data_IF_623616318705
#
_entry.id   IF_623616318705
#
_cell.length_a   1.000
_cell.length_b   1.000
_cell.length_c   1.000
_cell.angle_alpha   90.00
_cell.angle_beta   90.00
_cell.angle_gamma   90.00
#
_symmetry.space_group_name_H-M   'P 1'
#
loop_
_entity.id
_entity.type
_entity.pdbx_description
1 polymer ?
#
# COMPACT_ATOMS: atom_id res chain seq x y z
N UNK A 1 18.96 19.60 1.45
CA UNK A 1 20.17 19.85 1.66
C UNK A 1 21.10 18.59 1.82
N UNK A 2 21.98 18.43 0.62
CA UNK A 2 22.78 17.11 1.32
C UNK A 2 24.00 17.17 2.15
N UNK A 3 24.42 16.50 3.24
CA UNK A 3 25.53 16.94 4.46
C UNK A 3 26.41 16.96 3.89
N UNK A 4 26.79 17.81 4.65
CA UNK A 4 28.60 18.60 4.23
C UNK A 4 29.17 17.21 4.55
N UNK A 5 31.05 17.24 4.07
CA UNK A 5 31.74 16.13 4.12
C UNK A 5 31.98 16.27 5.65
N UNK A 6 32.74 17.19 6.30
CA UNK A 6 32.47 17.38 7.62
C UNK A 6 31.64 16.54 8.42
N UNK A 7 30.56 16.97 8.14
CA UNK A 7 29.28 16.37 8.93
C UNK A 7 29.20 14.56 9.01
N UNK A 8 29.78 14.26 7.52
CA UNK A 8 29.56 12.69 7.20
C UNK A 8 30.79 12.36 8.26
N UNK A 9 31.78 12.72 8.08
CA UNK A 9 32.99 12.47 8.83
C UNK A 9 32.79 12.74 10.64
N UNK A 10 31.89 13.39 10.82
CA UNK A 10 31.25 13.39 12.67
C UNK A 10 30.61 12.45 12.94
N UNK A 11 29.62 12.09 12.29
CA UNK A 11 29.09 10.56 11.98
C UNK A 11 29.96 9.16 12.22
N UNK A 12 30.64 9.29 11.21
CA UNK A 12 31.13 8.07 10.70
C UNK A 12 32.40 7.89 11.65
N UNK A 13 33.14 8.84 12.39
CA UNK A 13 34.12 8.86 13.28
C UNK A 13 33.59 8.58 14.78
N UNK A 14 32.94 8.56 14.81
CA UNK A 14 31.67 8.34 16.33
C UNK A 14 30.71 7.33 16.48
N UNK A 15 31.48 5.72 17.08
CA UNK A 15 31.32 4.59 17.09
C UNK A 15 29.21 5.18 17.93
N UNK A 16 29.04 5.78 18.74
CA UNK A 16 27.79 5.77 19.67
C UNK A 16 27.02 6.93 18.89
N UNK A 17 27.26 8.11 17.82
CA UNK A 17 26.58 8.41 16.96
C UNK A 17 25.71 7.56 16.04
N UNK A 18 27.23 6.63 15.20
CA UNK A 18 26.53 6.14 14.20
C UNK A 18 25.70 4.93 14.96
N UNK A 19 25.39 4.39 15.69
CA UNK A 19 24.60 2.79 16.64
C UNK A 19 23.68 3.61 16.52
N UNK A 20 23.29 5.31 17.81
CA UNK A 20 22.29 5.43 17.78
C UNK A 20 21.08 6.48 15.88
N UNK A 21 22.16 6.76 14.97
CA UNK A 21 21.96 7.16 14.23
C UNK A 21 21.58 5.82 13.00
N UNK A 22 21.83 4.84 13.10
CA UNK A 22 21.49 3.07 12.73
C UNK A 22 20.15 2.85 13.28
N UNK A 23 19.59 2.80 14.71
CA UNK A 23 18.90 2.57 15.44
C UNK A 23 17.43 3.22 15.14
N UNK A 24 17.71 4.74 14.75
CA UNK A 24 16.33 5.67 14.17
C UNK A 24 16.28 5.26 13.04
N UNK A 25 17.51 5.06 12.05
CA UNK A 25 16.88 4.61 10.57
C UNK A 25 16.52 3.30 10.31
N UNK A 26 15.84 2.50 11.34
CA UNK A 26 15.52 1.43 10.99
C UNK A 26 14.34 1.38 12.23
N UNK A 27 13.73 2.46 13.01
CA UNK A 27 12.68 2.71 13.79
C UNK A 27 11.68 3.19 12.79
N UNK A 28 10.08 2.75 12.27
CA UNK A 28 9.30 3.24 12.01
C UNK A 28 8.53 4.68 12.78
N UNK A 29 8.63 4.02 14.27
CA UNK A 29 8.02 4.92 15.13
C UNK A 29 8.72 6.21 14.79
N UNK A 30 10.35 6.52 14.74
CA UNK A 30 11.21 7.50 14.49
C UNK A 30 10.81 7.92 13.68
N UNK A 31 11.00 7.53 12.30
CA UNK A 31 10.38 7.76 10.74
C UNK A 31 8.55 8.76 11.00
N UNK A 32 7.78 8.24 11.52
CA UNK A 32 6.48 8.79 11.74
C UNK A 32 6.63 9.91 12.44
N UNK A 33 7.56 10.08 13.56
CA UNK A 33 7.34 11.44 14.34
C UNK A 33 8.16 12.76 13.45
N UNK A 34 9.10 11.96 12.81
CA UNK A 34 10.25 13.35 12.45
C UNK A 34 9.15 13.77 10.56
N UNK A 35 8.60 12.35 9.99
CA UNK A 35 7.66 12.59 9.22
C UNK A 35 6.31 13.36 9.64
N UNK A 36 5.80 13.71 10.76
CA UNK A 36 4.62 13.93 10.75
C UNK A 36 4.94 15.39 11.73
N UNK A 37 5.68 15.47 12.13
CA UNK A 37 6.68 17.22 12.70
C UNK A 37 6.51 18.00 11.70
N UNK A 38 7.10 17.37 10.58
CA UNK A 38 7.33 18.21 9.24
C UNK A 38 6.44 18.59 8.42
N UNK A 39 5.27 17.64 8.18
CA UNK A 39 3.69 17.87 7.70
C UNK A 39 3.28 18.89 8.46
N UNK A 40 2.91 18.67 10.07
CA UNK A 40 2.38 19.55 10.57
C UNK A 40 2.98 20.77 11.09
N UNK A 41 4.29 21.14 10.83
CA UNK A 41 4.69 22.39 10.54
C UNK A 41 4.81 23.48 9.17
N UNK A 42 4.33 22.49 8.32
CA UNK A 42 4.28 22.94 7.29
C UNK A 42 2.85 23.50 6.72
N UNK A 43 2.00 23.09 7.52
CA UNK A 43 0.42 22.79 7.20
C UNK A 43 -0.24 23.77 8.36
N UNK A 44 0.52 24.17 9.42
CA UNK A 44 0.26 24.95 10.46
C UNK A 44 0.55 26.84 9.68
N UNK A 45 1.86 26.66 9.23
CA UNK A 45 2.89 27.60 8.45
C UNK A 45 1.99 28.39 7.01
N UNK A 46 1.23 27.29 6.53
CA UNK A 46 0.16 27.59 4.94
C UNK A 46 -0.98 28.38 5.71
N UNK A 47 -1.37 27.83 6.82
CA UNK A 47 -3.03 28.36 7.16
C UNK A 47 -2.77 29.16 8.35
N UNK A 48 -1.46 29.75 8.50
CA UNK A 48 -1.51 30.75 10.02
C UNK A 48 -2.04 30.37 11.20
N UNK A 49 -1.55 28.92 11.36
CA UNK A 49 -2.28 28.06 12.53
C UNK A 49 -0.67 28.03 13.27
N UNK A 50 -1.20 27.86 14.80
CA UNK A 50 -0.24 27.29 15.84
C UNK A 50 -0.52 25.78 16.37
N UNK A 51 0.03 24.89 16.85
CA UNK A 51 -0.67 23.78 17.52
C UNK A 51 -0.84 22.71 17.00
N UNK A 52 -1.20 21.60 17.61
CA UNK A 52 -1.46 20.48 17.28
C UNK A 52 -1.98 20.06 15.95
N UNK A 53 -1.83 20.17 15.28
CA UNK A 53 -2.52 19.27 13.73
C UNK A 53 -2.98 17.97 13.28
N UNK A 54 -2.41 16.97 13.90
CA UNK A 54 -2.66 15.82 13.84
C UNK A 54 -3.41 15.20 15.16
N UNK A 55 -4.62 14.75 15.34
CA UNK A 55 -5.54 14.20 15.87
C UNK A 55 -5.14 13.22 16.90
N UNK A 56 -4.14 12.39 16.53
CA UNK A 56 -3.74 10.80 17.02
C UNK A 56 -2.58 10.68 16.68
N UNK A 57 -2.23 9.65 17.38
CA UNK A 57 -0.87 8.76 17.00
C UNK A 57 -0.91 7.84 16.31
N UNK A 58 0.20 7.45 15.11
CA UNK A 58 -0.35 6.43 14.08
C UNK A 58 -0.59 5.19 14.30
N UNK A 59 -1.11 4.27 13.43
CA UNK A 59 -1.25 3.13 14.23
C UNK A 59 -0.47 2.27 13.11
N UNK A 60 0.06 1.09 13.41
CA UNK A 60 0.69 0.48 12.87
C UNK A 60 0.23 -1.26 13.05
N UNK A 61 -0.09 -1.66 11.38
CA UNK A 61 -0.52 -3.53 11.06
C UNK A 61 0.04 -3.88 10.99
N UNK A 62 0.55 -4.91 11.86
CA UNK A 62 1.27 -6.21 11.05
C UNK A 62 0.40 -7.04 9.84
N UNK A 63 0.64 -6.75 8.47
CA UNK A 63 0.00 -8.06 7.71
C UNK A 63 0.96 -9.19 7.53
N UNK A 64 0.18 -10.56 8.07
CA UNK A 64 0.42 -11.64 8.09
C UNK A 64 0.51 -13.22 6.80
N UNK A 65 -0.47 -12.16 5.67
CA UNK A 65 -0.64 -13.12 5.13
C UNK A 65 -1.25 -12.69 3.79
N UNK A 66 -1.32 -13.27 2.86
CA UNK A 66 -2.02 -12.86 1.29
C UNK A 66 -3.07 -12.11 1.50
N UNK A 67 -4.17 -12.40 2.06
CA UNK A 67 -5.71 -12.27 2.11
C UNK A 67 -5.37 -10.67 2.63
N UNK A 68 -5.17 -10.72 4.22
CA UNK A 68 -5.25 -9.43 4.61
C UNK A 68 -4.05 -8.08 4.06
N UNK A 69 -3.28 -8.86 3.62
CA UNK A 69 -2.68 -8.08 2.70
C UNK A 69 -3.37 -7.06 1.19
N UNK A 70 -3.73 -8.16 0.74
CA UNK A 70 -4.76 -7.93 -0.51
C UNK A 70 -5.95 -7.09 -0.16
N UNK A 71 -6.63 -7.22 1.24
CA UNK A 71 -7.84 -6.81 1.96
C UNK A 71 -7.09 -5.35 2.30
N UNK A 72 -5.78 -5.04 2.85
CA UNK A 72 -5.09 -3.96 3.19
C UNK A 72 -5.17 -2.52 2.15
N UNK A 73 -4.57 -3.51 1.15
CA UNK A 73 -4.63 -2.27 -0.35
C UNK A 73 -5.65 -2.26 -0.76
N UNK A 74 -6.81 -2.90 -0.74
CA UNK A 74 -8.51 -2.66 -1.39
C UNK A 74 -8.92 -1.72 -0.60
N UNK A 75 -8.90 -1.61 1.34
CA UNK A 75 -9.32 -0.80 2.15
C UNK A 75 -9.00 0.62 1.83
N UNK A 76 -7.42 0.97 1.55
CA UNK A 76 -6.36 2.48 1.28
C UNK A 76 -7.11 2.09 -0.11
N UNK A 77 -7.26 1.79 -1.49
CA UNK A 77 -7.02 2.07 -2.90
C UNK A 77 -8.71 2.68 -2.82
N UNK A 78 -9.61 2.03 -2.21
CA UNK A 78 -10.84 2.44 -2.00
C UNK A 78 -11.28 2.99 -1.16
N UNK A 79 -10.72 4.14 -0.69
CA UNK A 79 -10.81 5.11 0.83
C UNK A 79 -11.99 6.10 0.04
N UNK A 80 -11.52 7.12 -1.35
CA UNK A 80 -12.02 7.73 -1.63
C UNK A 80 -13.11 7.65 -1.98
N UNK A 81 -13.56 6.37 -2.52
CA UNK A 81 -14.94 5.76 -2.66
C UNK A 81 -15.82 5.23 -1.64
N UNK A 82 -15.15 4.91 -0.70
CA UNK A 82 -16.09 5.08 0.39
C UNK A 82 -16.29 5.85 1.65
N UNK A 83 -15.40 7.18 1.22
CA UNK A 83 -16.07 8.26 1.60
C UNK A 83 -16.96 9.22 0.71
N UNK A 84 -17.23 8.40 -0.23
CA UNK A 84 -18.23 9.33 -0.81
C UNK A 84 -18.17 10.62 -1.77
N UNK A 85 -16.49 10.45 -1.76
CA UNK A 85 -15.73 11.77 -2.61
C UNK A 85 -15.72 11.63 -4.01
N UNK A 86 -15.66 10.54 -4.27
CA UNK A 86 -15.33 10.08 -5.76
C UNK A 86 -16.13 8.80 -5.73
N UNK A 87 -16.71 8.46 -7.39
CA UNK A 87 -17.36 7.23 -7.67
C UNK A 87 -16.57 6.25 -8.71
N UNK A 88 -15.90 6.96 -9.07
CA UNK A 88 -14.85 5.81 -9.46
C UNK A 88 -13.40 6.26 -9.34
N UNK A 89 -12.45 4.52 -9.62
CA UNK A 89 -11.21 5.01 -9.23
C UNK A 89 -10.33 5.92 -10.09
N UNK A 90 -10.59 5.72 -11.76
CA UNK A 90 -10.10 6.85 -12.26
C UNK A 90 -10.05 8.22 -11.51
N UNK A 91 -11.04 8.92 -10.52
CA UNK A 91 -11.44 9.95 -9.80
C UNK A 91 -10.82 9.93 -8.46
N UNK A 92 -10.32 8.87 -8.20
CA UNK A 92 -9.93 8.89 -6.46
C UNK A 92 -8.22 9.38 -6.17
N UNK A 93 -8.29 10.90 -6.36
CA UNK A 93 -7.27 12.19 -6.34
C UNK A 93 -6.57 11.70 -5.19
N UNK A 94 -5.10 11.87 -5.63
CA UNK A 94 -3.90 11.43 -4.62
C UNK A 94 -3.94 9.97 -4.23
N UNK A 95 -4.72 9.27 -4.70
CA UNK A 95 -4.19 7.58 -4.29
C UNK A 95 -3.44 6.74 -5.16
N UNK A 96 -2.80 5.44 -4.84
CA UNK A 96 -2.37 4.67 -5.93
C UNK A 96 -2.99 4.24 -6.44
N UNK A 97 -4.22 3.64 -6.54
CA UNK A 97 -4.67 3.68 -7.51
C UNK A 97 -5.11 4.58 -8.83
N UNK A 98 -5.12 5.66 -8.48
CA UNK A 98 -5.17 6.37 -9.76
C UNK A 98 -3.99 6.36 -10.44
N UNK A 99 -2.79 6.77 -9.49
CA UNK A 99 -1.10 7.28 -10.01
C UNK A 99 -1.28 5.72 -11.08
N UNK A 100 -1.74 4.15 -10.48
CA UNK A 100 -1.39 3.28 -11.43
C UNK A 100 -1.79 3.10 -12.78
N UNK A 101 -3.71 3.84 -12.70
CA UNK A 101 -3.99 3.54 -14.03
C UNK A 101 -3.52 4.86 -14.97
N UNK A 102 -3.05 5.49 -14.59
CA UNK A 102 -2.74 6.80 -15.34
C UNK A 102 -1.35 6.65 -15.88
N UNK A 103 -0.47 5.94 -15.27
CA UNK A 103 0.51 5.45 -15.95
C UNK A 103 0.41 3.99 -17.07
N UNK A 104 -0.54 3.53 -16.69
CA UNK A 104 -0.91 2.35 -17.49
C UNK A 104 -1.62 2.64 -19.24
N UNK A 105 -2.18 3.95 -18.76
CA UNK A 105 -3.01 4.33 -20.07
C UNK A 105 -1.72 5.05 -20.67
N UNK A 106 -0.92 5.76 -19.95
CA UNK A 106 0.71 6.36 -20.51
C UNK A 106 1.24 4.90 -21.39
N UNK A 107 1.33 4.23 -20.54
CA UNK A 107 1.30 2.79 -21.28
C UNK A 107 1.25 2.44 -22.82
N UNK A 108 0.18 2.54 -22.52
CA UNK A 108 -0.80 1.76 -23.84
C UNK A 108 -1.09 2.56 -25.06
N UNK A 109 -1.00 4.13 -24.58
CA UNK A 109 -0.85 5.27 -25.28
C UNK A 109 0.89 5.07 -26.69
N UNK A 110 2.01 4.78 -25.58
CA UNK A 110 3.31 4.84 -25.88
C UNK A 110 3.22 3.55 -26.89
N UNK A 111 2.39 2.61 -26.62
CA UNK A 111 2.76 1.37 -27.62
C UNK A 111 1.71 1.47 -28.66
N UNK A 112 0.67 2.28 -28.58
CA UNK A 112 -0.42 2.25 -29.78
C UNK A 112 0.40 3.30 -30.60
N UNK A 113 1.35 4.11 -30.21
CA UNK A 113 2.15 5.20 -31.02
C UNK A 113 3.69 4.54 -31.90
N UNK A 114 4.13 3.61 -31.17
CA UNK A 114 5.06 2.66 -31.65
C UNK A 114 4.61 1.98 -32.66
N UNK A 115 3.45 1.65 -32.48
CA UNK A 115 2.46 0.39 -33.84
C UNK A 115 2.69 1.41 -34.93
N UNK A 116 2.76 2.45 -35.16
CA UNK A 116 2.36 3.41 -35.83
C UNK A 116 3.31 4.15 -36.86
N UNK A 117 4.54 4.13 -36.03
CA UNK A 117 6.08 4.78 -36.72
C UNK A 117 7.19 3.75 -36.78
N UNK A 118 7.33 3.49 -37.34
CA UNK A 118 8.60 2.27 -37.31
C UNK A 118 9.94 2.88 -37.13
N UNK A 119 10.28 4.62 -37.20
CA UNK A 119 11.47 5.15 -36.95
C UNK A 119 11.09 6.15 -35.73
N UNK A 120 12.26 5.46 -34.59
CA UNK A 120 13.31 6.23 -33.43
C UNK A 120 12.66 7.21 -32.82
N UNK A 121 12.29 7.04 -31.88
CA UNK A 121 13.83 8.11 -30.14
C UNK A 121 13.71 7.50 -29.30
N UNK A 122 14.52 7.66 -28.59
CA UNK A 122 15.10 7.12 -27.14
C UNK A 122 14.10 7.63 -26.13
N UNK A 123 13.21 8.89 -26.24
CA UNK A 123 12.82 9.86 -25.21
C UNK A 123 11.87 9.24 -24.49
N UNK A 124 11.36 7.95 -25.22
CA UNK A 124 10.13 7.39 -23.93
C UNK A 124 11.01 6.72 -22.91
N UNK A 125 12.23 6.44 -22.59
CA UNK A 125 12.52 6.03 -21.48
C UNK A 125 13.45 7.24 -20.42
N UNK A 126 13.15 8.51 -20.64
CA UNK A 126 13.36 9.10 -19.56
C UNK A 126 12.22 10.23 -18.79
N UNK A 127 11.00 8.98 -19.18
CA UNK A 127 9.19 10.23 -18.54
C UNK A 127 9.50 9.15 -17.22
N UNK A 128 9.37 10.21 -16.01
CA UNK A 128 9.17 10.02 -14.88
C UNK A 128 7.49 9.46 -14.67
N UNK A 129 7.36 7.94 -14.96
CA UNK A 129 5.78 7.26 -14.71
C UNK A 129 5.36 7.98 -13.71
N UNK A 130 3.89 8.14 -13.35
CA UNK A 130 3.21 8.19 -12.47
C UNK A 130 2.85 7.75 -10.87
N UNK A 131 3.04 6.30 -11.61
CA UNK A 131 3.59 4.83 -10.62
C UNK A 131 4.72 4.42 -10.28
N UNK A 132 5.49 5.55 -10.57
CA UNK A 132 7.28 5.14 -10.67
C UNK A 132 7.62 5.33 -8.71
N UNK A 133 7.09 6.06 -8.54
CA UNK A 133 7.39 5.82 -6.45
C UNK A 133 6.38 4.60 -5.97
N UNK A 134 6.15 4.52 -6.67
CA UNK A 134 4.68 2.90 -6.39
C UNK A 134 5.80 1.38 -6.22
N UNK A 135 5.87 0.64 -5.28
CA UNK A 135 6.19 -0.75 -5.52
C UNK A 135 5.32 -1.45 -6.35
N UNK A 136 5.94 -2.66 -7.46
CA UNK A 136 4.70 -3.07 -8.24
C UNK A 136 3.62 -3.66 -7.14
N UNK A 137 2.83 -4.35 -8.12
CA UNK A 137 1.62 -4.58 -7.38
C UNK A 137 1.96 -6.33 -7.89
N UNK A 138 2.15 -6.59 -8.45
CA UNK A 138 2.55 -8.11 -9.19
C UNK A 138 4.07 -8.32 -8.64
N UNK A 139 4.04 -9.48 -7.66
CA UNK A 139 5.25 -10.34 -7.58
C UNK A 139 5.11 -12.05 -8.35
N UNK A 140 6.10 -11.96 -8.63
CA UNK A 140 5.95 -13.96 -9.24
C UNK A 140 7.17 -14.67 -7.70
N UNK A 141 6.22 -15.54 -7.32
CA UNK A 141 6.57 -15.90 -5.91
C UNK A 141 7.81 -17.03 -6.37
N UNK A 142 7.40 -17.25 -7.26
CA UNK A 142 8.20 -19.02 -8.26
C UNK A 142 9.73 -18.00 -8.45
N UNK A 143 9.06 -16.89 -9.15
CA UNK A 143 11.01 -16.35 -9.80
C UNK A 143 11.36 -15.17 -9.38
N UNK A 144 10.92 -14.00 -8.89
CA UNK A 144 11.55 -13.32 -7.79
C UNK A 144 12.34 -13.96 -6.80
N UNK A 145 13.66 -12.73 -6.65
CA UNK A 145 14.50 -13.50 -5.53
C UNK A 145 13.77 -13.42 -4.02
N UNK A 146 14.01 -13.87 -2.95
CA UNK A 146 13.67 -13.94 -1.77
C UNK A 146 14.50 -12.89 -0.89
N UNK A 147 13.85 -12.32 0.04
CA UNK A 147 15.03 -11.29 0.27
C UNK A 147 15.11 -9.40 0.03
N UNK A 148 15.79 -8.98 0.30
CA UNK A 148 15.30 -7.73 -0.44
C UNK A 148 15.86 -7.69 -1.84
N UNK A 149 14.99 -6.43 -2.59
CA UNK A 149 15.17 -5.97 -4.02
C UNK A 149 14.94 -4.57 -4.16
N UNK A 150 16.63 -3.86 -3.83
CA UNK A 150 16.43 -2.56 -3.63
C UNK A 150 16.10 -2.08 -5.41
N UNK A 151 15.89 -0.85 -5.36
CA UNK A 151 15.88 -0.10 -6.61
C UNK A 151 16.87 0.37 -7.38
N UNK A 152 17.37 0.22 -7.93
CA UNK A 152 18.80 1.04 -9.22
C UNK A 152 17.92 2.33 -9.30
N UNK A 153 16.67 2.90 -9.12
CA UNK A 153 16.01 3.75 -9.24
C UNK A 153 16.31 5.04 -8.53
N UNK A 154 16.31 6.47 -8.79
CA UNK A 154 15.68 7.09 -7.16
C UNK A 154 14.14 7.15 -6.62
N UNK A 155 13.39 6.54 -8.11
CA UNK A 155 11.93 6.62 -7.50
C UNK A 155 11.33 5.95 -6.86
N UNK A 156 12.14 4.65 -6.50
CA UNK A 156 11.29 3.78 -5.43
C UNK A 156 12.50 3.25 -4.76
N UNK A 157 11.80 2.78 -3.15
CA UNK A 157 13.21 1.78 -2.22
C UNK A 157 13.19 0.72 -2.65
N UNK A 158 12.44 0.05 -3.43
CA UNK A 158 12.32 -1.80 -3.91
C UNK A 158 11.71 -1.82 -5.13
N UNK A 159 12.11 -2.60 -5.74
CA UNK A 159 11.64 -3.18 -7.15
C UNK A 159 10.26 -4.37 -6.99
N UNK A 160 10.10 -4.97 -5.62
CA UNK A 160 9.36 -5.91 -5.10
C UNK A 160 7.86 -5.52 -5.02
N UNK A 161 7.47 -6.25 -5.78
CA UNK A 161 5.88 -6.88 -5.61
C UNK A 161 5.38 -7.09 -4.64
N UNK A 162 4.31 -6.88 -4.39
CA UNK A 162 3.51 -6.94 -2.97
C UNK A 162 1.96 -8.56 -2.84
N UNK A 163 1.93 -8.70 -3.97
CA UNK A 163 0.58 -9.91 -4.82
C UNK A 163 0.82 -10.42 -5.75
N UNK A 164 0.44 -11.47 -5.70
CA UNK A 164 0.84 -12.56 -6.58
C UNK A 164 -0.16 -13.01 -7.27
N UNK A 165 -0.69 -11.65 -8.41
CA UNK A 165 -1.50 -11.20 -9.55
C UNK A 165 -1.01 -10.08 -10.09
N UNK A 166 -1.56 -10.30 -11.27
CA UNK A 166 -1.27 -9.24 -12.16
C UNK A 166 -2.13 -7.82 -12.10
N UNK A 167 -1.57 -6.60 -12.18
CA UNK A 167 -1.76 -5.06 -11.97
C UNK A 167 -3.37 -5.37 -12.62
N UNK A 168 -3.55 -5.56 -14.06
CA UNK A 168 -5.09 -5.72 -14.49
C UNK A 168 -6.00 -6.62 -13.31
N UNK A 169 -5.73 -8.02 -12.84
CA UNK A 169 -6.62 -8.41 -11.91
C UNK A 169 -6.76 -7.88 -10.55
N UNK A 170 -5.80 -6.60 -10.38
CA UNK A 170 -6.30 -6.19 -8.98
C UNK A 170 -6.94 -5.05 -9.22
N UNK A 171 -6.85 -4.12 -10.40
CA UNK A 171 -7.82 -3.15 -10.66
C UNK A 171 -9.14 -3.68 -10.93
N UNK A 172 -9.21 -5.08 -11.43
CA UNK A 172 -10.40 -5.52 -11.55
C UNK A 172 -11.71 -5.89 -10.78
N UNK A 173 -10.63 -5.94 -9.24
CA UNK A 173 -10.79 -6.49 -7.93
C UNK A 173 -11.38 -5.26 -7.28
N UNK A 174 -10.71 -4.41 -7.78
CA UNK A 174 -10.99 -2.85 -7.10
C UNK A 174 -12.09 -2.74 -7.46
N UNK A 175 -12.41 -2.26 -8.83
CA UNK A 175 -13.71 -2.14 -9.40
C UNK A 175 -14.92 -3.07 -9.09
N UNK A 176 -15.21 -4.25 -9.06
CA UNK A 176 -15.64 -5.20 -8.81
C UNK A 176 -16.37 -5.38 -6.99
N UNK A 177 -15.06 -4.36 -6.34
CA UNK A 177 -16.01 -4.62 -4.92
C UNK A 177 -16.29 -3.15 -4.41
N UNK A 178 -16.06 -1.93 -5.51
CA UNK A 178 -16.43 -0.51 -5.13
C UNK A 178 -17.61 -0.81 -6.08
N UNK A 179 -18.29 -1.72 -7.00
CA UNK A 179 -19.53 -1.91 -7.09
C UNK A 179 -20.28 -2.43 -6.33
N UNK A 180 -20.32 -3.54 -5.57
CA UNK A 180 -20.60 -4.09 -4.06
C UNK A 180 -20.85 -3.05 -2.70
N UNK A 181 -20.10 -1.95 -2.58
CA UNK A 181 -20.23 -1.32 -1.81
C UNK A 181 -21.37 0.28 -1.92
N UNK A 182 -21.37 0.30 -2.84
CA UNK A 182 -21.99 1.86 -3.20
C UNK A 182 -23.75 1.65 -3.86
N UNK A 183 -24.76 1.89 -2.73
CA UNK A 183 -26.05 1.75 -3.22
C UNK A 183 -26.08 2.75 -4.03
N UNK A 184 -26.53 2.09 -5.85
CA UNK A 184 -26.98 2.86 -6.59
C UNK A 184 -25.61 2.87 -7.97
N UNK A 185 -24.74 2.67 -7.58
CA UNK A 185 -23.52 2.73 -8.91
C UNK A 185 -24.49 2.11 -10.42
N UNK A 186 -24.69 2.47 -11.30
CA UNK A 186 -24.94 2.40 -12.74
C UNK A 186 -23.96 1.46 -13.09
N UNK A 187 -24.47 0.14 -13.24
CA UNK A 187 -23.88 -1.07 -13.77
C UNK A 187 -23.94 -2.47 -13.21
N UNK A 188 -23.93 -3.57 -14.31
CA UNK A 188 -24.34 -4.38 -13.84
C UNK A 188 -23.03 -4.58 -13.14
N UNK A 189 -23.21 -5.67 -11.39
CA UNK A 189 -22.04 -5.75 -10.77
C UNK A 189 -21.75 -7.30 -11.72
N UNK A 190 -20.62 -7.62 -12.18
CA UNK A 190 -19.93 -9.04 -12.03
C UNK A 190 -20.37 -9.60 -11.32
N UNK A 191 -21.38 -11.32 -11.91
CA UNK A 191 -21.78 -12.04 -11.73
C UNK A 191 -20.68 -13.04 -11.10
N UNK A 192 -19.87 -12.74 -11.47
CA UNK A 192 -18.83 -14.15 -10.69
C UNK A 192 -17.75 -13.50 -9.83
N UNK A 193 -17.98 -14.19 -8.53
CA UNK A 193 -16.57 -13.80 -7.57
C UNK A 193 -15.02 -13.71 -8.20
N UNK A 194 -14.63 -12.81 -8.46
CA UNK A 194 -12.47 -12.74 -8.61
C UNK A 194 -12.06 -13.78 -8.32
N UNK A 195 -11.57 -14.58 -9.14
CA UNK A 195 -10.77 -15.78 -9.05
C UNK A 195 -9.82 -15.98 -7.95
N UNK A 196 -9.16 -14.18 -7.40
CA UNK A 196 -8.38 -14.34 -6.51
C UNK A 196 -8.81 -14.52 -5.14
N UNK A 197 -10.40 -14.60 -4.54
CA UNK A 197 -11.25 -14.31 -3.54
C UNK A 197 -11.01 -16.01 -3.93
N UNK A 198 -11.62 -16.78 -4.52
CA UNK A 198 -11.67 -18.07 -4.56
C UNK A 198 -10.42 -19.59 -4.06
N UNK A 199 -9.25 -18.07 -4.81
CA UNK A 199 -8.08 -18.79 -4.39
C UNK A 199 -7.27 -18.50 -2.64
N UNK A 200 -8.33 -17.66 -2.49
CA UNK A 200 -7.72 -16.91 -1.15
C UNK A 200 -9.26 -17.87 -0.09
N UNK A 201 -9.88 -19.06 -0.89
CA UNK A 201 -11.58 -18.59 -0.49
C UNK A 201 -11.88 -17.90 0.47
N UNK A 202 -11.72 -17.07 0.43
CA UNK A 202 -12.89 -15.76 0.44
C UNK A 202 -13.89 -15.60 -0.37
N UNK A 203 -15.35 -15.65 0.67
CA UNK A 203 -17.11 -15.45 -0.01
C UNK A 203 -16.78 -13.69 -0.37
N UNK A 204 -17.97 -13.57 -1.04
CA UNK A 204 -17.82 -12.48 -1.69
C UNK A 204 -19.04 -11.42 0.23
N UNK A 205 -19.43 -11.91 0.65
CA UNK A 205 -19.79 -11.00 1.72
C UNK A 205 -18.70 -10.99 2.65
N UNK A 206 -18.13 -11.65 3.07
CA UNK A 206 -16.57 -12.11 3.86
C UNK A 206 -15.67 -11.11 3.22
N UNK A 207 -15.45 -10.78 1.92
CA UNK A 207 -14.83 -10.10 1.40
C UNK A 207 -14.83 -8.59 1.46
N UNK A 208 -15.91 -8.02 1.09
CA UNK A 208 -16.86 -6.81 1.40
C UNK A 208 -16.64 -5.74 2.71
N UNK A 209 -16.99 -6.71 3.91
CA UNK A 209 -16.86 -6.76 5.03
C UNK A 209 -15.42 -6.60 5.46
N UNK A 210 -14.26 -7.15 4.94
CA UNK A 210 -12.56 -7.18 5.15
C UNK A 210 -12.83 -5.92 4.80
N UNK A 211 -12.86 -5.81 3.62
CA UNK A 211 -12.47 -4.85 2.70
C UNK A 211 -13.33 -2.70 3.49
N UNK A 212 -14.47 -3.31 3.70
CA UNK A 212 -15.37 -1.84 4.66
C UNK A 212 -14.55 -1.73 5.92
N UNK A 213 -14.81 -2.81 6.52
CA UNK A 213 -14.11 -2.55 8.30
C UNK A 213 -12.80 -3.19 8.49
N UNK A 214 -11.44 -2.84 7.47
CA UNK A 214 -10.98 -3.46 7.73
C UNK A 214 -9.45 -2.87 9.08
N UNK A 215 -9.67 -1.47 9.07
CA UNK A 215 -9.48 -0.42 10.59
C UNK A 215 -10.15 -0.93 11.75
N UNK A 216 -11.64 -1.38 11.80
CA UNK A 216 -12.16 -1.90 12.94
C UNK A 216 -11.86 -3.19 12.79
N UNK A 217 -11.72 -4.25 12.30
CA UNK A 217 -11.73 -5.65 12.13
C UNK A 217 -9.59 -5.70 12.82
N UNK A 218 -8.85 -4.96 12.65
CA UNK A 218 -7.14 -5.69 12.93
C UNK A 218 -6.95 -4.14 13.43
N UNK A 219 -6.01 -4.05 14.69
CA UNK A 219 -5.86 -3.19 15.23
C UNK A 219 -4.08 -3.17 15.26
N UNK A 220 -3.24 -4.15 15.35
CA UNK A 220 -1.95 -4.30 15.86
C UNK A 220 -1.68 -5.53 14.85
N UNK A 221 -2.56 -6.49 14.37
CA UNK A 221 -1.95 -7.84 13.24
C UNK A 221 -3.39 -7.45 12.46
N UNK A 222 -3.09 -8.18 11.29
CA UNK A 222 -3.88 -8.60 10.13
C UNK A 222 -3.72 -9.92 9.69
N UNK A 223 -4.14 -11.16 9.64
CA UNK A 223 -4.86 -12.18 9.00
C UNK A 223 -5.26 -13.17 9.26
N UNK A 224 -5.09 -14.60 9.46
CA UNK A 224 -5.77 -15.60 8.94
C UNK A 224 -6.09 -15.94 10.91
N UNK A 225 -6.64 -16.63 11.17
CA UNK A 225 -6.24 -17.17 12.88
C UNK A 225 -5.18 -17.97 12.98
N UNK A 226 -5.02 -19.13 12.33
CA UNK A 226 -3.57 -19.95 12.40
C UNK A 226 -2.26 -19.15 12.49
N UNK A 227 -2.50 -17.83 11.27
CA UNK A 227 -1.07 -17.08 11.34
C UNK A 227 -0.80 -16.47 12.10
N UNK A 228 -1.72 -15.24 13.02
CA UNK A 228 -1.99 -14.70 13.60
C UNK A 228 -1.86 -15.80 15.55
N UNK A 229 -2.05 -16.57 15.41
CA UNK A 229 -2.19 -17.52 16.64
C UNK A 229 -0.64 -18.03 16.97
N UNK A 230 0.11 -18.51 15.54
CA UNK A 230 1.76 -18.39 15.43
C UNK A 230 2.34 -17.46 16.50
N UNK A 231 2.10 -16.02 15.93
CA UNK A 231 3.15 -15.00 16.09
C UNK A 231 3.14 -14.77 17.66
N UNK A 232 4.03 -13.80 18.24
CA UNK A 232 4.08 -13.40 19.12
C UNK A 232 4.64 -11.59 19.23
N UNK A 233 3.80 -10.75 20.05
CA UNK A 233 4.45 -9.29 20.42
C UNK A 233 5.70 -9.50 20.51
N UNK A 234 6.64 -8.89 19.73
CA UNK A 234 8.38 -8.63 20.00
C UNK A 234 8.44 -7.91 20.94
N UNK A 235 7.13 -7.08 21.70
CA UNK A 235 7.39 -6.40 22.87
C UNK A 235 7.77 -6.96 23.77
N UNK A 236 5.90 -7.82 24.41
CA UNK A 236 5.65 -8.30 24.95
C UNK A 236 5.99 -9.79 25.50
N UNK A 237 6.13 -10.41 24.14
CA UNK A 237 6.10 -11.97 23.98
C UNK A 237 4.64 -12.46 24.07
N UNK A 238 3.77 -11.87 24.64
CA UNK A 238 2.21 -12.13 24.82
C UNK A 238 1.75 -12.38 22.93
N UNK A 239 0.34 -13.33 23.84
CA UNK A 239 -0.09 -13.98 21.87
C UNK A 239 -1.30 -12.65 21.21
N UNK A 240 -1.46 -12.33 20.23
CA UNK A 240 -2.03 -11.32 19.48
C UNK A 240 -3.25 -11.19 20.00
N UNK A 241 -3.74 -10.78 20.42
CA UNK A 241 -5.69 -10.38 19.94
C UNK A 241 -6.35 -10.07 18.82
N UNK A 242 -6.86 -11.32 18.71
CA UNK A 242 -7.94 -10.85 17.56
C UNK A 242 -9.35 -11.42 17.48
N UNK A 243 -10.20 -10.04 16.78
CA UNK A 243 -11.91 -9.83 17.56
C UNK A 243 -12.21 -11.28 17.15
N UNK A 244 -13.01 -11.13 17.28
CA UNK A 244 -14.29 -13.00 17.18
C UNK A 244 -14.31 -12.66 15.69
N UNK A 245 -14.85 -11.29 15.41
CA UNK A 245 -15.71 -11.09 13.78
C UNK A 245 -14.78 -11.42 13.09
N UNK A 246 -13.17 -11.01 13.22
CA UNK A 246 -12.39 -11.22 11.96
C UNK A 246 -12.01 -12.33 12.08
N UNK A 247 -11.70 -13.11 12.92
CA UNK A 247 -11.73 -14.82 13.04
C UNK A 247 -12.86 -15.50 12.39
N UNK A 248 -13.90 -15.09 12.41
CA UNK A 248 -15.25 -15.65 11.51
C UNK A 248 -15.56 -15.40 10.45
N UNK A 249 -14.87 -14.21 9.98
CA UNK A 249 -14.64 -13.77 8.27
C UNK A 249 -13.54 -14.85 7.57
N UNK A 250 -12.49 -15.74 8.50
CA UNK A 250 -12.08 -16.00 7.56
C UNK A 250 -11.72 -17.82 8.14
N UNK A 251 -13.30 -18.37 8.75
CA UNK A 251 -13.62 -19.17 8.85
C UNK A 251 -14.00 -19.61 8.61
N UNK A 252 -15.63 -18.47 7.76
CA UNK A 252 -16.62 -18.91 6.95
C UNK A 252 -16.05 -19.17 5.53
N UNK A 253 -14.74 -18.70 5.22
CA UNK A 253 -13.91 -18.97 4.29
C UNK A 253 -13.51 -20.34 3.61
N UNK A 254 -13.69 -21.84 3.84
CA UNK A 254 -13.37 -22.86 3.99
C UNK A 254 -14.92 -23.93 3.54
#
# INVERSE_FOLDING_TARGET
MEPTQPEINSIAGCPIKREEIRSRLSDISWWMRLLCQRVAMRANREDDEHGRFFQDRYKATRLTDEASLLACAAYVDLNPIRAAICERLEESDFTSVQCRIEAAQERAQDESFANIQSQRTPAAKLRHRRDSFLSPVSIDELLDPVGPCASESEERCSEKGFLAMSLASYLELLDWTARQTASGKRGKTPASVPPILQRLGLDRASWCELVSDFGKLFCTVAGRPGCVDAMRSHRTHRRYHMRRRARELFADAG
#
